data_IF_209098093937
#
_entry.id   IF_209098093937
#
_cell.length_a   1.000
_cell.length_b   1.000
_cell.length_c   1.000
_cell.angle_alpha   90.00
_cell.angle_beta   90.00
_cell.angle_gamma   90.00
#
_symmetry.space_group_name_H-M   'P 1'
#
loop_
_entity.id
_entity.type
_entity.pdbx_description
1 polymer ?
#
# COMPACT_ATOMS: atom_id res chain seq x y z
N UNK A 1 50.74 -14.81 -2.14
CA UNK A 1 51.65 -15.27 -0.90
C UNK A 1 52.58 -15.09 -2.40
N UNK A 2 54.25 -14.72 -1.06
CA UNK A 2 55.43 -14.79 -2.18
C UNK A 2 56.66 -15.79 -1.10
N UNK A 3 56.82 -16.62 -1.91
CA UNK A 3 57.95 -17.17 -1.31
C UNK A 3 59.32 -16.79 -1.12
N UNK A 4 59.79 -16.02 -0.10
CA UNK A 4 61.04 -15.55 -0.65
C UNK A 4 62.39 -17.08 0.65
N UNK A 5 61.56 -17.72 0.44
CA UNK A 5 62.40 -18.68 0.87
C UNK A 5 63.04 -19.78 0.05
N UNK A 6 64.52 -20.05 0.00
CA UNK A 6 64.94 -21.31 -0.33
C UNK A 6 64.46 -22.64 -0.88
N UNK A 7 63.95 -23.15 0.07
CA UNK A 7 62.85 -23.93 -0.70
C UNK A 7 61.26 -23.46 -1.10
N UNK A 8 60.87 -25.02 -1.70
CA UNK A 8 59.46 -24.77 -1.91
C UNK A 8 58.60 -24.92 -0.82
N UNK A 9 57.44 -23.92 -0.93
CA UNK A 9 56.60 -23.63 0.08
C UNK A 9 55.26 -24.22 -0.17
N UNK A 10 54.93 -25.06 0.21
CA UNK A 10 53.26 -26.00 0.50
C UNK A 10 52.43 -25.33 1.01
N UNK A 11 51.39 -24.75 0.46
CA UNK A 11 50.18 -23.64 1.62
C UNK A 11 48.95 -24.63 1.52
N UNK A 12 48.73 -24.30 2.45
CA UNK A 12 47.22 -24.81 2.71
C UNK A 12 46.19 -23.54 3.21
N UNK A 13 45.00 -23.37 3.20
CA UNK A 13 44.15 -22.22 3.74
C UNK A 13 43.27 -23.40 5.28
N UNK A 14 43.64 -22.87 5.80
CA UNK A 14 42.78 -23.29 6.93
C UNK A 14 41.12 -22.63 6.74
N UNK A 15 40.23 -24.10 7.62
CA UNK A 15 38.92 -23.99 7.34
C UNK A 15 38.23 -22.73 7.89
N UNK A 16 37.85 -21.78 7.64
CA UNK A 16 37.04 -20.49 7.83
C UNK A 16 35.80 -21.08 9.21
N UNK A 17 36.19 -20.50 10.66
CA UNK A 17 35.28 -21.14 11.68
C UNK A 17 34.03 -19.97 12.15
N UNK A 18 33.94 -19.09 11.53
CA UNK A 18 32.73 -18.19 11.67
C UNK A 18 31.99 -18.27 10.48
N UNK A 19 30.79 -18.43 11.08
CA UNK A 19 29.81 -17.92 9.65
C UNK A 19 29.67 -17.31 8.58
N UNK A 20 30.51 -15.93 8.92
CA UNK A 20 30.54 -15.10 7.81
C UNK A 20 31.77 -15.50 7.41
N UNK A 21 32.89 -16.13 7.94
CA UNK A 21 34.09 -16.25 7.40
C UNK A 21 33.74 -17.61 5.71
N UNK A 22 32.82 -18.25 6.29
CA UNK A 22 32.35 -19.25 5.07
C UNK A 22 31.45 -18.46 4.19
N UNK A 23 31.21 -17.07 4.10
CA UNK A 23 30.68 -16.20 3.09
C UNK A 23 32.25 -16.40 1.91
N UNK A 24 33.12 -16.22 2.18
CA UNK A 24 34.77 -15.97 1.44
C UNK A 24 34.70 -17.24 0.92
N UNK A 25 35.32 -17.62 -0.70
CA UNK A 25 35.81 -18.46 -1.25
C UNK A 25 37.19 -17.77 -2.05
N UNK A 26 38.13 -18.80 -1.32
CA UNK A 26 39.68 -18.32 -1.85
C UNK A 26 39.87 -19.35 -3.01
N UNK A 27 41.07 -19.01 -4.40
CA UNK A 27 41.03 -19.98 -5.18
C UNK A 27 42.09 -19.79 -5.50
N UNK A 28 43.55 -20.34 -5.88
CA UNK A 28 43.47 -21.68 -5.03
C UNK A 28 43.84 -21.65 -3.36
N UNK A 29 43.14 -23.00 -2.78
CA UNK A 29 42.89 -23.18 -1.72
C UNK A 29 44.33 -23.23 -0.82
N UNK A 30 44.83 -24.19 -1.85
CA UNK A 30 46.24 -24.84 -1.38
C UNK A 30 47.26 -24.94 -2.70
N UNK A 31 48.32 -24.85 -2.56
CA UNK A 31 49.44 -25.49 -3.63
C UNK A 31 51.03 -25.09 -3.08
N UNK A 32 51.77 -25.17 -4.14
CA UNK A 32 53.14 -25.20 -3.47
C UNK A 32 53.68 -23.94 -4.44
N UNK A 33 54.34 -23.19 -4.06
CA UNK A 33 55.22 -21.68 -4.53
C UNK A 33 56.69 -21.94 -4.19
N UNK A 34 57.18 -22.35 -5.73
CA UNK A 34 58.62 -22.47 -5.67
C UNK A 34 59.75 -21.17 -5.11
N UNK A 35 60.76 -21.66 -4.78
CA UNK A 35 61.60 -20.05 -4.18
C UNK A 35 61.40 -19.40 -4.94
N UNK A 36 61.77 -17.88 -4.71
CA UNK A 36 61.36 -16.52 -5.02
C UNK A 36 59.68 -16.73 -5.64
N UNK A 37 59.00 -17.64 -5.85
CA UNK A 37 58.07 -17.60 -6.33
C UNK A 37 56.67 -16.87 -6.02
N UNK A 38 55.52 -16.67 -6.68
CA UNK A 38 54.32 -15.60 -6.44
C UNK A 38 53.08 -16.26 -6.74
N UNK A 39 52.25 -16.52 -5.70
CA UNK A 39 50.59 -16.85 -5.80
C UNK A 39 49.93 -15.98 -5.85
N UNK A 40 49.45 -16.33 -6.62
CA UNK A 40 47.94 -14.72 -6.41
C UNK A 40 46.54 -15.43 -6.30
N UNK A 41 45.92 -15.27 -4.98
CA UNK A 41 45.08 -16.06 -4.86
C UNK A 41 43.85 -15.17 -5.04
N UNK A 42 42.99 -15.11 -5.84
CA UNK A 42 41.66 -14.90 -6.17
C UNK A 42 40.63 -15.23 -4.85
N UNK A 43 40.34 -13.87 -4.06
CA UNK A 43 39.04 -13.99 -3.28
C UNK A 43 37.97 -13.34 -3.67
N UNK A 44 36.51 -14.43 -3.29
CA UNK A 44 35.58 -13.81 -3.33
C UNK A 44 34.13 -13.82 -2.15
N UNK A 45 33.65 -12.75 -2.12
CA UNK A 45 32.89 -12.48 -0.98
C UNK A 45 31.18 -12.28 -1.25
N UNK A 46 30.37 -13.33 -0.86
CA UNK A 46 28.95 -13.31 -0.83
C UNK A 46 28.08 -13.23 0.63
N UNK A 47 27.83 -12.37 1.08
CA UNK A 47 27.14 -12.11 2.43
C UNK A 47 25.63 -11.67 2.21
N UNK A 48 24.89 -12.22 2.94
CA UNK A 48 23.25 -10.93 2.99
C UNK A 48 23.29 -10.61 4.36
N UNK A 49 24.09 -10.72 5.16
CA UNK A 49 24.49 -10.36 6.32
C UNK A 49 24.67 -8.86 6.49
N UNK A 50 24.15 -8.06 6.36
CA UNK A 50 24.68 -6.26 6.78
C UNK A 50 25.42 -5.96 8.07
N UNK A 51 25.96 -5.07 7.56
CA UNK A 51 26.84 -4.38 8.71
C UNK A 51 28.50 -4.58 9.13
N UNK A 52 28.84 -4.10 9.68
CA UNK A 52 30.40 -4.06 9.05
C UNK A 52 31.33 -5.50 10.01
N UNK A 53 32.20 -5.91 9.51
CA UNK A 53 32.75 -7.07 9.71
C UNK A 53 34.29 -7.00 9.72
N UNK A 54 35.32 -7.77 9.99
CA UNK A 54 36.51 -7.87 10.41
C UNK A 54 36.63 -9.73 10.49
N UNK A 55 37.16 -10.37 9.62
CA UNK A 55 37.49 -11.85 9.72
C UNK A 55 38.67 -11.61 9.28
N UNK A 56 39.27 -12.80 9.92
CA UNK A 56 40.79 -13.14 9.62
C UNK A 56 40.82 -14.85 9.66
N UNK A 57 41.51 -14.72 8.23
CA UNK A 57 41.94 -15.91 7.56
C UNK A 57 43.25 -16.16 7.47
N UNK A 58 43.64 -17.82 8.03
CA UNK A 58 44.88 -18.20 8.18
C UNK A 58 45.64 -19.22 7.01
N UNK A 59 46.65 -18.77 6.65
CA UNK A 59 47.37 -20.02 5.41
C UNK A 59 48.38 -20.84 6.43
N UNK A 60 48.19 -22.12 6.21
CA UNK A 60 49.02 -23.04 6.82
C UNK A 60 50.48 -22.90 6.10
N UNK A 61 51.66 -22.51 6.17
CA UNK A 61 52.61 -22.69 5.03
C UNK A 61 53.95 -24.00 6.21
N UNK A 62 53.97 -25.41 5.03
CA UNK A 62 54.74 -26.30 5.41
C UNK A 62 56.31 -25.52 5.77
N UNK A 63 56.85 -25.73 7.32
CA UNK A 63 57.92 -25.26 7.69
C UNK A 63 57.60 -23.98 8.82
N UNK A 64 56.63 -23.23 8.39
CA UNK A 64 56.44 -22.20 9.51
C UNK A 64 55.99 -22.47 10.50
N UNK A 65 56.45 -22.50 12.09
CA UNK A 65 55.55 -22.27 12.87
C UNK A 65 54.36 -21.93 13.12
N UNK A 66 53.97 -20.62 12.46
CA UNK A 66 53.10 -19.51 12.70
C UNK A 66 52.33 -19.94 11.43
N UNK A 67 50.87 -19.55 10.93
CA UNK A 67 50.22 -19.28 9.73
C UNK A 67 50.43 -17.76 9.87
N UNK A 68 50.12 -17.50 8.09
CA UNK A 68 49.92 -16.46 7.58
C UNK A 68 48.84 -15.93 7.52
N UNK A 69 48.80 -14.96 8.82
CA UNK A 69 47.39 -14.24 8.72
C UNK A 69 46.78 -13.44 7.66
N UNK A 70 45.41 -13.53 7.20
CA UNK A 70 45.28 -12.19 6.42
C UNK A 70 43.77 -12.06 6.90
N UNK A 71 43.97 -10.59 7.13
CA UNK A 71 42.53 -9.45 7.88
C UNK A 71 42.07 -9.03 6.86
N UNK A 72 40.64 -9.70 6.48
CA UNK A 72 39.79 -8.89 5.37
C UNK A 72 38.91 -8.04 6.43
N UNK A 73 38.42 -6.46 6.36
CA UNK A 73 37.48 -5.93 6.57
C UNK A 73 36.36 -4.63 5.73
N UNK A 74 35.48 -5.08 5.90
CA UNK A 74 34.50 -4.35 5.11
C UNK A 74 32.94 -3.97 5.88
N UNK A 75 32.03 -3.41 5.02
CA UNK A 75 30.97 -3.06 5.60
C UNK A 75 30.07 -3.34 4.31
N UNK A 76 28.86 -4.67 4.71
CA UNK A 76 27.82 -4.87 3.88
C UNK A 76 26.82 -4.42 4.07
N UNK A 77 26.56 -3.39 3.17
CA UNK A 77 25.24 -2.28 2.77
C UNK A 77 24.01 -3.24 1.85
N UNK A 78 22.72 -2.52 2.59
CA UNK A 78 21.82 -3.24 1.04
C UNK A 78 21.69 -2.12 -0.10
N UNK A 79 21.10 -2.22 -1.27
CA UNK A 79 20.57 -0.87 -1.71
C UNK A 79 20.26 0.12 -1.18
N UNK A 80 20.62 1.13 -1.58
CA UNK A 80 20.55 2.15 -1.08
C UNK A 80 19.36 3.10 -1.74
N UNK A 81 18.25 3.74 -1.55
CA UNK A 81 16.92 4.31 -1.44
C UNK A 81 16.12 5.01 -0.93
N UNK A 82 15.51 6.15 -1.61
CA UNK A 82 14.80 7.07 -0.98
C UNK A 82 13.66 7.26 -2.45
N UNK A 83 12.03 8.16 -1.28
CA UNK A 83 10.93 8.43 -2.04
C UNK A 83 11.48 10.27 -1.87
N UNK A 84 10.55 10.36 -3.16
CA UNK A 84 11.27 11.81 -3.71
C UNK A 84 9.86 12.73 -3.12
N UNK A 85 9.24 12.34 -2.23
CA UNK A 85 8.37 13.20 -1.29
C UNK A 85 8.35 12.66 0.03
N UNK A 86 8.26 13.41 1.01
CA UNK A 86 8.49 13.69 2.70
C UNK A 86 7.66 12.18 3.35
N UNK A 87 6.27 12.63 2.49
CA UNK A 87 4.81 11.89 3.04
C UNK A 87 4.15 12.07 1.98
N UNK A 88 2.78 11.11 1.70
CA UNK A 88 1.95 11.38 1.11
C UNK A 88 0.22 11.67 1.91
N UNK A 89 0.07 13.05 1.80
CA UNK A 89 -0.51 13.73 2.60
C UNK A 89 -2.29 13.91 1.69
N UNK A 90 -3.30 12.83 2.16
CA UNK A 90 -4.62 12.69 1.07
C UNK A 90 -5.16 13.89 1.36
N UNK A 91 -5.50 14.75 2.40
CA UNK A 91 -5.93 15.56 3.29
C UNK A 91 -7.00 15.10 3.48
N UNK A 92 -8.53 15.83 3.44
CA UNK A 92 -9.91 15.18 3.48
C UNK A 92 -10.33 14.86 2.30
N UNK A 93 -10.81 13.45 2.66
CA UNK A 93 -11.54 12.27 1.30
C UNK A 93 -12.80 12.53 1.90
N UNK A 94 -13.69 12.09 0.82
CA UNK A 94 -14.76 11.66 0.59
C UNK A 94 -14.88 10.04 0.76
N UNK A 95 -16.31 10.19 2.01
CA UNK A 95 -16.08 8.41 2.24
C UNK A 95 -16.67 7.84 1.34
N UNK A 96 -16.51 6.48 0.61
CA UNK A 96 -16.20 5.74 -0.64
C UNK A 96 -15.97 6.29 -1.91
N UNK A 97 -15.10 7.58 -1.92
CA UNK A 97 -14.54 8.03 -3.14
C UNK A 97 -13.18 7.59 -2.97
N UNK A 98 -12.27 6.96 -3.81
CA UNK A 98 -11.23 6.81 -4.46
C UNK A 98 -10.49 8.00 -4.44
N UNK A 99 -9.38 8.18 -3.97
CA UNK A 99 -7.94 9.42 -4.67
C UNK A 99 -6.62 8.96 -4.25
N UNK A 100 -6.18 9.25 -5.50
CA UNK A 100 -5.01 8.85 -6.20
C UNK A 100 -3.49 10.02 -5.85
N UNK A 101 -2.72 9.52 -4.83
CA UNK A 101 -1.57 10.27 -4.84
C UNK A 101 -0.06 9.93 -5.54
N UNK A 102 0.91 10.13 -5.99
CA UNK A 102 1.64 9.33 -6.66
C UNK A 102 3.06 9.92 -6.09
N UNK A 103 4.01 9.22 -6.09
CA UNK A 103 5.28 9.59 -5.56
C UNK A 103 6.14 8.63 -6.59
N UNK A 104 7.74 8.79 -5.96
CA UNK A 104 8.55 8.14 -6.68
C UNK A 104 9.32 7.55 -5.85
N UNK A 105 9.97 6.27 -6.00
CA UNK A 105 11.01 5.15 -5.83
C UNK A 105 12.23 5.44 -6.26
N UNK A 106 13.26 6.10 -6.07
CA UNK A 106 15.05 6.37 -6.93
C UNK A 106 15.90 5.04 -5.75
N UNK A 107 16.17 4.04 -6.65
CA UNK A 107 17.31 3.51 -6.45
C UNK A 107 18.68 4.21 -6.63
N UNK A 108 19.42 4.77 -5.83
CA UNK A 108 20.72 5.14 -6.13
C UNK A 108 21.58 4.19 -5.43
N UNK A 109 21.83 3.35 -5.36
CA UNK A 109 22.67 2.31 -5.55
C UNK A 109 22.72 1.67 -6.42
N UNK A 110 24.27 0.83 -6.95
CA UNK A 110 25.13 0.28 -7.75
C UNK A 110 24.38 -0.88 -8.36
N UNK A 111 23.13 -1.66 -7.63
CA UNK A 111 22.87 -3.28 -7.64
C UNK A 111 21.60 -3.11 -7.62
N UNK A 112 20.60 -3.94 -8.57
CA UNK A 112 19.08 -3.88 -8.51
C UNK A 112 18.31 -4.24 -7.04
N UNK A 113 17.40 -3.24 -7.01
CA UNK A 113 16.73 -3.88 -6.07
C UNK A 113 15.46 -4.13 -6.04
N UNK A 114 15.07 -5.74 -5.45
CA UNK A 114 13.76 -6.02 -5.81
C UNK A 114 13.16 -5.89 -4.13
N UNK A 115 11.93 -5.39 -4.94
CA UNK A 115 10.94 -4.69 -3.01
C UNK A 115 9.59 -5.10 -3.52
N UNK A 116 9.24 -5.08 -2.45
CA UNK A 116 7.36 -4.96 -1.96
C UNK A 116 6.79 -4.13 -1.08
N UNK A 117 5.98 -3.08 -1.27
CA UNK A 117 5.34 -2.39 -0.92
C UNK A 117 4.07 -2.79 0.22
N UNK A 118 3.97 -1.91 1.03
CA UNK A 118 2.55 -2.61 2.37
C UNK A 118 2.29 -1.21 2.67
N UNK A 119 1.17 -1.05 3.13
CA UNK A 119 0.44 -0.43 4.86
C UNK A 119 0.34 -1.37 5.21
N UNK A 120 1.19 -1.76 6.67
CA UNK A 120 0.82 -1.98 7.83
C UNK A 120 -0.47 -0.93 8.26
N UNK A 121 -1.84 -2.04 9.00
CA UNK A 121 -2.61 -1.48 9.44
C UNK A 121 -3.89 -1.03 8.62
N UNK A 122 -3.90 -1.17 7.14
CA UNK A 122 -4.89 -0.79 6.52
C UNK A 122 -6.10 -2.02 6.34
N UNK A 123 -6.33 -2.91 7.16
CA UNK A 123 -6.87 -3.86 7.66
C UNK A 123 -6.50 -5.15 6.96
N UNK A 124 -7.06 -6.12 6.96
CA UNK A 124 -6.94 -7.78 6.65
C UNK A 124 -8.31 -8.10 5.73
N UNK A 125 -9.51 -7.34 5.60
CA UNK A 125 -10.56 -7.80 5.24
C UNK A 125 -10.67 -7.65 3.86
N UNK A 126 -12.06 -7.66 3.35
CA UNK A 126 -12.33 -7.30 1.94
C UNK A 126 -11.97 -6.17 1.72
N UNK A 127 -11.86 -6.30 0.37
CA UNK A 127 -11.54 -4.71 -0.27
C UNK A 127 -12.86 -3.35 -0.16
N UNK A 128 -12.18 -2.71 -0.10
CA UNK A 128 -13.17 -1.40 -0.13
C UNK A 128 -13.80 -1.15 -1.33
N UNK A 129 -15.15 -0.83 -1.31
CA UNK A 129 -16.26 -0.96 -1.96
C UNK A 129 -16.27 0.68 -2.14
N UNK A 130 -16.15 1.52 -3.97
CA UNK A 130 -16.14 2.67 -4.17
C UNK A 130 -17.40 3.11 -4.56
N UNK A 131 -18.09 4.21 -4.51
CA UNK A 131 -19.11 4.77 -4.42
C UNK A 131 -20.19 4.38 -5.40
N UNK A 132 -19.22 4.54 -6.61
CA UNK A 132 -19.77 4.05 -8.49
C UNK A 132 -19.85 2.52 -8.27
N UNK A 133 -18.90 1.71 -7.71
CA UNK A 133 -19.52 0.21 -7.61
C UNK A 133 -21.05 0.12 -6.95
N UNK A 134 -21.13 1.03 -5.67
CA UNK A 134 -22.00 0.74 -4.86
C UNK A 134 -23.20 1.12 -5.62
N UNK A 135 -23.71 2.36 -6.79
CA UNK A 135 -24.51 3.06 -7.29
C UNK A 135 -24.60 1.61 -8.53
N UNK A 136 -23.87 1.09 -9.02
CA UNK A 136 -23.97 0.40 -9.85
C UNK A 136 -24.76 -1.33 -8.95
N UNK A 137 -24.20 -1.73 -8.43
CA UNK A 137 -24.46 -2.86 -7.88
C UNK A 137 -25.88 -3.34 -6.37
N UNK A 138 -26.34 -2.13 -6.59
CA UNK A 138 -27.77 -2.99 -5.94
C UNK A 138 -28.81 -1.63 -5.98
N UNK A 139 -30.30 -2.20 -6.00
CA UNK A 139 -31.67 -1.23 -5.86
C UNK A 139 -32.08 -1.63 -3.69
N UNK A 140 -31.11 -1.81 -3.09
CA UNK A 140 -31.47 -1.74 -2.11
C UNK A 140 -30.23 -1.60 -1.07
N UNK A 141 -30.02 -0.72 -0.55
CA UNK A 141 -28.77 0.10 0.46
C UNK A 141 -28.91 -0.48 1.48
N UNK A 142 -28.38 -1.66 2.17
CA UNK A 142 -28.09 -2.16 3.60
C UNK A 142 -27.18 -0.99 3.75
N UNK A 143 -26.89 -0.02 4.51
CA UNK A 143 -25.56 0.41 5.22
C UNK A 143 -25.64 -1.14 6.41
N UNK A 144 -24.56 -1.80 5.67
CA UNK A 144 -24.43 -2.72 6.56
C UNK A 144 -23.88 -2.38 7.71
N UNK A 145 -24.92 -2.57 8.96
CA UNK A 145 -24.20 -1.83 10.16
C UNK A 145 -23.29 -3.26 10.82
N UNK A 146 -21.77 -2.32 10.63
CA UNK A 146 -21.36 -3.41 11.31
C UNK A 146 -21.29 -4.60 12.40
N UNK A 147 -21.56 -5.64 12.05
CA UNK A 147 -21.21 -6.86 12.74
C UNK A 147 -20.21 -7.14 13.73
N UNK A 148 -20.43 -7.03 14.77
CA UNK A 148 -19.05 -7.59 15.38
C UNK A 148 -18.41 -8.49 15.36
N UNK A 149 -17.00 -8.53 14.90
CA UNK A 149 -16.34 -9.60 14.47
C UNK A 149 -15.78 -9.80 12.95
N UNK A 150 -16.00 -8.54 11.73
CA UNK A 150 -14.96 -8.86 10.40
C UNK A 150 -14.66 -7.42 10.82
N UNK A 151 -13.26 -8.26 10.07
CA UNK A 151 -11.83 -7.80 9.63
C UNK A 151 -12.15 -6.71 9.25
N UNK A 152 -10.72 -5.14 9.68
CA UNK A 152 -10.87 -3.92 9.02
C UNK A 152 -10.63 -4.45 7.29
N UNK A 153 -11.74 -3.67 6.77
CA UNK A 153 -11.89 -3.87 5.35
C UNK A 153 -10.04 -2.97 4.70
N UNK A 154 -9.55 -3.58 3.68
CA UNK A 154 -8.19 -2.73 3.31
C UNK A 154 -8.62 -1.61 2.09
N UNK A 155 -8.29 -0.43 2.51
CA UNK A 155 -8.89 0.53 2.19
C UNK A 155 -7.79 1.51 0.85
N UNK A 156 -6.55 1.16 1.08
CA UNK A 156 -5.66 1.26 0.16
C UNK A 156 -5.27 0.73 -1.33
N UNK A 157 -4.89 0.94 -1.97
CA UNK A 157 -4.99 0.19 -3.03
C UNK A 157 -3.13 0.69 -3.57
N UNK A 158 -1.91 -0.17 -4.10
CA UNK A 158 -0.71 0.77 -4.54
C UNK A 158 -0.43 0.00 -5.88
N UNK A 159 -0.16 0.67 -6.48
CA UNK A 159 0.27 0.12 -8.39
C UNK A 159 1.58 1.20 -8.50
N UNK A 160 2.87 -0.07 -8.99
CA UNK A 160 3.20 -1.31 -8.37
C UNK A 160 3.02 -1.26 -7.12
N UNK A 161 2.95 -2.60 -6.45
CA UNK A 161 2.97 -3.19 -5.19
C UNK A 161 4.08 -3.98 -4.99
N UNK A 162 4.59 -4.19 -6.14
CA UNK A 162 6.12 -5.00 -5.88
C UNK A 162 7.06 -5.13 -7.50
N UNK A 163 8.26 -5.13 -7.35
CA UNK A 163 9.08 -5.40 -8.62
C UNK A 163 10.75 -5.02 -8.14
N UNK A 164 11.27 -4.41 -9.12
CA UNK A 164 12.50 -4.87 -9.21
C UNK A 164 13.60 -3.35 -9.93
N UNK A 165 14.05 -2.36 -9.31
CA UNK A 165 14.58 -0.73 -9.63
C UNK A 165 16.38 -1.44 -10.09
N UNK A 166 16.41 -1.22 -11.26
CA UNK A 166 18.12 -1.54 -11.60
C UNK A 166 18.53 -0.34 -11.30
N UNK A 167 20.21 -0.70 -11.25
CA UNK A 167 20.93 0.30 -10.41
C UNK A 167 20.64 1.74 -11.20
N UNK A 168 20.58 2.84 -10.24
CA UNK A 168 20.23 4.03 -10.36
C UNK A 168 18.54 4.48 -11.68
N UNK A 169 18.17 3.47 -11.37
CA UNK A 169 16.51 3.63 -11.70
C UNK A 169 15.55 4.38 -10.83
N UNK A 170 14.37 4.51 -10.99
CA UNK A 170 13.36 5.19 -10.78
C UNK A 170 11.85 4.35 -10.89
N UNK A 171 10.61 4.25 -10.16
CA UNK A 171 9.74 3.94 -10.66
C UNK A 171 8.75 4.69 -9.52
N UNK A 172 7.99 5.20 -10.44
CA UNK A 172 6.75 6.15 -9.96
C UNK A 172 5.29 4.76 -9.31
N UNK A 173 5.07 5.50 -8.09
CA UNK A 173 3.86 4.67 -7.63
C UNK A 173 2.90 5.29 -7.35
N UNK A 174 1.74 4.68 -7.67
CA UNK A 174 0.68 5.86 -6.83
C UNK A 174 -0.08 4.63 -5.88
N UNK A 175 -0.81 5.30 -5.08
CA UNK A 175 -1.03 4.78 -4.10
C UNK A 175 -2.72 5.50 -3.94
N UNK A 176 -4.01 4.77 -4.36
CA UNK A 176 -4.87 5.20 -3.77
C UNK A 176 -5.79 4.93 -2.48
N UNK A 177 -6.64 6.08 -1.57
CA UNK A 177 -7.18 5.64 -0.75
C UNK A 177 -8.78 5.29 -1.18
N UNK A 178 -9.82 4.42 -0.65
CA UNK A 178 -11.13 4.45 -1.06
C UNK A 178 -11.29 4.30 0.31
N UNK A 179 -11.76 5.04 1.43
CA UNK A 179 -11.93 4.84 2.16
C UNK A 179 -13.72 4.08 2.54
N UNK A 180 -13.54 3.44 3.27
CA UNK A 180 -14.64 2.82 3.96
C UNK A 180 -15.89 2.65 5.46
N UNK A 181 -14.25 3.73 5.96
CA UNK A 181 -14.60 4.10 7.17
C UNK A 181 -14.17 5.52 7.73
N UNK A 182 -15.63 6.08 8.40
CA UNK A 182 -15.03 7.30 8.51
C UNK A 182 -14.08 7.52 9.82
N UNK A 183 -12.96 7.82 9.63
CA UNK A 183 -11.57 7.83 10.89
C UNK A 183 -10.58 8.80 9.72
N UNK A 184 -9.65 9.11 10.93
CA UNK A 184 -8.39 9.81 10.57
C UNK A 184 -7.36 8.45 10.59
N UNK A 185 -6.48 8.78 9.21
CA UNK A 185 -4.97 7.62 9.09
C UNK A 185 -3.94 8.49 9.34
N UNK A 186 -3.33 7.60 10.29
CA UNK A 186 -1.82 8.33 10.24
C UNK A 186 -1.17 6.68 10.02
N UNK A 187 -0.47 6.57 9.22
CA UNK A 187 -0.24 4.95 8.62
C UNK A 187 1.50 5.52 8.14
N UNK A 188 2.11 4.59 7.41
CA UNK A 188 3.17 4.22 6.76
C UNK A 188 2.98 3.75 5.10
N UNK A 189 3.30 3.66 3.89
CA UNK A 189 4.37 2.87 3.09
C UNK A 189 5.28 2.60 3.15
N UNK A 190 5.74 1.39 3.62
CA UNK A 190 6.54 0.60 4.39
C UNK A 190 7.01 -0.41 2.39
N UNK A 191 8.45 -0.20 2.84
CA UNK A 191 9.24 -1.13 1.48
C UNK A 191 9.95 -2.39 2.32
N UNK A 192 9.76 -3.41 1.69
CA UNK A 192 10.51 -4.59 2.31
C UNK A 192 11.18 -5.06 0.93
N UNK A 193 12.55 -5.11 1.30
CA UNK A 193 13.71 -5.36 0.17
C UNK A 193 13.87 -6.55 -0.08
N UNK A 194 14.08 -7.42 -0.99
CA UNK A 194 14.18 -8.77 -1.02
C UNK A 194 15.71 -9.20 -0.30
N UNK A 195 15.93 -10.02 0.67
CA UNK A 195 17.55 -10.49 1.10
C UNK A 195 18.07 -9.33 2.13
N UNK A 196 17.46 -8.57 1.82
CA UNK A 196 18.14 -6.95 3.05
C UNK A 196 16.96 -7.18 4.67
N UNK A 197 15.64 -7.25 4.47
CA UNK A 197 14.51 -7.15 5.44
C UNK A 197 13.39 -6.79 4.87
N UNK A 198 12.12 -6.37 6.34
CA UNK A 198 11.38 -5.98 5.66
C UNK A 198 11.04 -4.36 6.78
N UNK A 199 9.90 -3.67 5.89
CA UNK A 199 9.98 -2.08 6.74
C UNK A 199 11.43 -1.57 6.49
N UNK A 200 12.42 -1.64 5.53
CA UNK A 200 13.53 -1.00 5.70
C UNK A 200 13.69 0.47 5.75
N UNK A 201 12.42 1.04 4.86
CA UNK A 201 11.87 2.23 4.67
C UNK A 201 10.27 2.93 4.62
N UNK A 202 10.05 3.81 5.90
CA UNK A 202 8.83 3.97 5.72
C UNK A 202 8.17 5.62 5.23
N UNK A 203 7.32 5.31 4.26
CA UNK A 203 6.96 6.63 3.64
C UNK A 203 5.52 7.00 4.71
N UNK A 204 5.60 8.25 5.38
CA UNK A 204 4.50 8.59 6.57
C UNK A 204 2.85 9.08 5.51
N UNK A 205 1.60 8.60 5.65
CA UNK A 205 0.42 8.70 5.12
C UNK A 205 -0.20 9.43 5.97
N UNK A 206 -1.03 10.32 5.92
CA UNK A 206 -1.83 10.88 6.18
C UNK A 206 -3.52 10.80 5.29
N UNK A 207 -4.37 10.87 6.44
CA UNK A 207 -5.86 11.35 5.64
C UNK A 207 -6.99 11.58 6.44
N UNK A 208 -7.88 12.57 6.62
CA UNK A 208 -9.28 12.32 7.03
C UNK A 208 -10.49 12.07 6.48
N UNK A 209 -11.00 10.56 6.38
CA UNK A 209 -12.29 10.17 5.64
C UNK A 209 -13.46 11.02 6.49
N UNK A 210 -14.06 11.72 5.72
CA UNK A 210 -15.64 12.67 5.70
C UNK A 210 -16.58 12.04 5.29
N UNK A 211 -17.93 12.29 5.87
CA UNK A 211 -18.86 12.33 4.94
C UNK A 211 -19.54 13.71 5.28
N UNK A 212 -20.01 14.44 4.23
CA UNK A 212 -20.12 15.74 3.77
C UNK A 212 -21.73 15.74 3.60
N UNK A 213 -22.02 16.95 4.52
CA UNK A 213 -23.82 17.13 4.79
C UNK A 213 -24.05 17.79 3.71
N UNK A 214 -25.13 16.48 3.35
CA UNK A 214 -26.36 17.00 2.33
C UNK A 214 -27.28 17.50 2.78
N UNK A 215 -27.78 18.88 2.38
CA UNK A 215 -29.15 19.58 2.74
C UNK A 215 -30.37 19.51 1.45
N UNK A 216 -31.61 19.51 2.17
CA UNK A 216 -32.62 19.38 1.26
C UNK A 216 -33.01 20.70 1.42
N UNK A 217 -33.17 21.75 -0.15
CA UNK A 217 -33.65 23.22 -0.37
C UNK A 217 -34.96 22.96 0.01
N UNK A 218 -35.94 22.03 -0.37
CA UNK A 218 -37.38 22.00 -0.02
C UNK A 218 -37.51 20.89 0.90
N UNK A 219 -37.11 20.70 1.86
CA UNK A 219 -37.22 19.76 2.67
C UNK A 219 -39.05 19.08 2.70
N UNK A 220 -40.22 20.33 2.78
CA UNK A 220 -41.12 19.36 2.48
C UNK A 220 -41.81 19.39 0.99
N UNK A 221 -42.17 18.18 0.52
CA UNK A 221 -42.77 18.50 -0.91
C UNK A 221 -44.43 18.27 -0.81
N UNK A 222 -45.31 19.17 -1.42
CA UNK A 222 -46.36 18.94 -1.50
C UNK A 222 -46.73 18.31 -2.50
N UNK A 223 -47.84 17.04 -2.96
CA UNK A 223 -48.28 16.42 -4.58
C UNK A 223 -49.27 17.12 -4.45
N UNK A 224 -50.11 17.95 -3.87
CA UNK A 224 -51.54 18.16 -4.24
C UNK A 224 -52.52 17.07 -3.93
N UNK A 225 -52.93 17.25 -5.07
CA UNK A 225 -54.36 16.55 -5.62
C UNK A 225 -53.71 15.43 -6.47
N UNK A 226 -53.69 14.21 -6.00
CA UNK A 226 -52.94 13.00 -6.77
C UNK A 226 -54.61 12.20 -7.61
N UNK A 227 -54.26 11.35 -8.23
CA UNK A 227 -55.63 10.68 -8.85
C UNK A 227 -54.95 9.02 -8.43
N UNK A 228 -55.71 8.18 -8.47
CA UNK A 228 -56.13 6.96 -7.70
C UNK A 228 -55.14 6.17 -8.46
N UNK A 229 -54.07 5.37 -8.22
CA UNK A 229 -53.30 4.52 -8.99
C UNK A 229 -52.44 5.48 -10.69
N UNK A 230 -52.16 6.31 -10.08
CA UNK A 230 -51.31 7.26 -11.17
C UNK A 230 -50.23 7.72 -10.42
N UNK A 231 -49.12 7.66 -11.11
CA UNK A 231 -47.86 8.50 -10.72
C UNK A 231 -47.65 9.92 -10.33
N UNK A 232 -47.94 10.50 -9.53
CA UNK A 232 -48.04 11.98 -9.54
C UNK A 232 -45.80 12.27 -8.93
N UNK A 233 -45.46 13.48 -9.88
CA UNK A 233 -44.10 13.89 -10.11
C UNK A 233 -44.06 14.98 -8.88
N UNK A 234 -43.09 15.23 -8.90
CA UNK A 234 -42.61 16.42 -7.81
C UNK A 234 -40.68 15.95 -7.55
N UNK A 235 -40.07 17.39 -7.23
CA UNK A 235 -38.64 17.56 -7.30
C UNK A 235 -38.37 17.86 -5.84
N UNK A 236 -37.14 17.17 -5.60
CA UNK A 236 -36.51 17.25 -4.47
C UNK A 236 -35.60 17.90 -4.52
N UNK A 237 -34.92 19.35 -4.56
CA UNK A 237 -33.40 19.58 -4.30
C UNK A 237 -32.58 19.09 -3.39
N UNK A 238 -30.98 18.45 -3.41
CA UNK A 238 -30.30 18.20 -2.76
C UNK A 238 -29.47 19.10 -2.97
N UNK A 239 -28.48 19.97 -1.61
CA UNK A 239 -27.96 21.17 -1.70
C UNK A 239 -26.32 20.15 -1.26
N UNK A 240 -24.93 19.94 -1.48
CA UNK A 240 -24.04 19.85 -1.06
C UNK A 240 -23.21 21.28 -1.25
N UNK A 241 -23.00 21.82 -0.22
CA UNK A 241 -22.45 23.10 0.46
C UNK A 241 -20.78 22.81 0.49
N UNK A 242 -20.28 21.22 0.96
CA UNK A 242 -18.85 20.80 1.18
C UNK A 242 -17.93 21.33 0.05
N UNK A 243 -16.74 20.76 0.62
CA UNK A 243 -15.54 20.98 -0.79
C UNK A 243 -15.43 19.92 -1.21
N UNK A 244 -16.56 18.72 -0.28
CA UNK A 244 -15.76 17.16 -0.87
C UNK A 244 -17.40 16.78 -1.59
N UNK A 245 -17.03 15.85 -2.64
CA UNK A 245 -18.28 15.25 -3.26
C UNK A 245 -19.28 14.09 -2.50
N UNK A 246 -20.44 14.65 -2.02
CA UNK A 246 -21.44 13.86 -1.68
C UNK A 246 -22.03 12.52 -2.31
N UNK A 247 -22.87 11.53 -1.70
CA UNK A 247 -23.40 10.50 -2.25
C UNK A 247 -24.87 10.36 -1.43
N UNK A 248 -25.57 10.63 -2.25
CA UNK A 248 -27.02 10.29 -1.73
C UNK A 248 -27.70 8.92 -2.09
N UNK A 249 -28.72 8.25 -1.18
CA UNK A 249 -29.32 6.93 -1.58
C UNK A 249 -30.54 7.51 -1.47
N UNK A 250 -32.15 6.75 -1.90
CA UNK A 250 -33.47 6.71 -1.38
C UNK A 250 -33.82 5.98 -0.72
N UNK A 251 -33.86 5.93 0.23
CA UNK A 251 -34.17 4.80 1.57
C UNK A 251 -35.63 4.09 0.58
N UNK A 252 -35.39 3.04 1.01
CA UNK A 252 -36.95 1.90 0.59
C UNK A 252 -38.10 2.31 1.52
N UNK A 253 -39.30 3.09 0.90
CA UNK A 253 -40.52 2.79 1.88
C UNK A 253 -40.67 1.46 2.46
N UNK A 254 -40.51 1.77 3.97
CA UNK A 254 -41.18 0.92 4.91
C UNK A 254 -42.77 0.71 4.97
N UNK A 255 -43.09 -0.86 5.25
CA UNK A 255 -44.08 -1.08 5.07
C UNK A 255 -45.04 -0.89 3.75
N UNK A 256 -44.08 -1.10 2.69
CA UNK A 256 -44.72 -1.47 1.34
C UNK A 256 -46.54 -2.20 1.03
N UNK A 257 -46.88 -2.81 1.31
CA UNK A 257 -48.01 -3.76 1.82
C UNK A 257 -49.11 -3.14 2.08
N UNK A 258 -50.11 -2.61 2.26
CA UNK A 258 -51.17 -2.29 2.61
C UNK A 258 -51.13 -0.68 2.76
N UNK A 259 -49.89 -0.17 2.80
CA UNK A 259 -49.89 1.40 2.40
C UNK A 259 -50.37 2.38 1.21
N UNK A 260 -51.48 3.21 2.03
CA UNK A 260 -51.72 3.97 1.68
C UNK A 260 -51.36 4.93 0.12
N UNK A 261 -49.64 5.01 -0.16
CA UNK A 261 -49.55 5.87 -0.84
C UNK A 261 -48.40 4.96 -1.15
N UNK A 262 -47.56 4.82 -2.40
CA UNK A 262 -46.21 4.31 -2.84
C UNK A 262 -45.11 5.58 -3.22
N UNK A 263 -44.05 5.88 -2.95
CA UNK A 263 -43.09 6.62 -3.21
C UNK A 263 -41.90 5.33 -3.44
N UNK A 264 -41.71 6.16 -5.01
CA UNK A 264 -39.74 5.81 -5.64
C UNK A 264 -39.70 7.23 -6.57
N UNK A 265 -38.23 6.55 -7.05
CA UNK A 265 -37.58 7.79 -7.72
C UNK A 265 -36.77 6.94 -8.80
N UNK A 266 -36.87 7.27 -10.12
CA UNK A 266 -35.81 6.60 -10.70
C UNK A 266 -34.28 7.39 -10.71
N UNK A 267 -34.18 8.30 -10.02
CA UNK A 267 -32.75 8.51 -9.75
C UNK A 267 -32.75 7.96 -8.12
N UNK A 268 -32.95 6.92 -7.62
CA UNK A 268 -32.73 6.57 -5.83
C UNK A 268 -31.29 6.62 -5.28
N UNK A 269 -30.20 7.06 -6.20
CA UNK A 269 -29.14 7.15 -5.95
C UNK A 269 -28.12 8.30 -6.38
N UNK A 270 -27.10 9.30 -6.25
CA UNK A 270 -26.52 9.96 -7.34
C UNK A 270 -25.35 10.33 -6.24
N UNK A 271 -24.29 11.07 -6.76
CA UNK A 271 -23.46 12.03 -6.57
C UNK A 271 -24.31 13.47 -6.64
N UNK A 272 -23.62 13.74 -5.54
CA UNK A 272 -23.47 15.89 -5.61
C UNK A 272 -22.03 16.16 -5.12
N UNK A 273 -21.88 16.86 -6.64
CA UNK A 273 -20.44 17.41 -6.49
C UNK A 273 -20.25 18.30 -5.64
N UNK A 274 -19.01 18.93 -5.13
CA UNK A 274 -18.44 19.82 -4.48
C UNK A 274 -19.29 21.21 -5.04
N UNK A 275 -19.59 21.72 -3.90
CA UNK A 275 -20.42 23.22 -3.85
C UNK A 275 -21.58 23.17 -4.64
N UNK A 276 -22.44 22.36 -5.04
CA UNK A 276 -23.32 21.59 -6.21
C UNK A 276 -24.67 21.40 -5.50
N UNK A 277 -25.49 21.23 -6.75
CA UNK A 277 -27.11 20.91 -5.98
C UNK A 277 -27.77 19.24 -7.31
N UNK A 278 -28.27 19.09 -6.85
CA UNK A 278 -28.66 17.74 -7.65
C UNK A 278 -30.30 17.81 -7.59
N UNK A 279 -31.04 17.67 -8.55
CA UNK A 279 -32.71 17.58 -8.62
C UNK A 279 -33.20 15.76 -8.68
N UNK A 280 -33.49 15.59 -7.57
CA UNK A 280 -34.14 14.03 -6.69
C UNK A 280 -35.89 13.92 -7.42
N UNK A 281 -36.10 13.35 -8.71
CA UNK A 281 -37.38 13.38 -9.10
C UNK A 281 -38.16 12.32 -7.97
N UNK A 282 -39.26 12.60 -7.28
CA UNK A 282 -39.96 11.74 -6.51
C UNK A 282 -41.14 11.56 -7.03
N UNK A 283 -41.60 10.48 -7.27
CA UNK A 283 -42.79 9.52 -8.27
C UNK A 283 -43.67 8.85 -6.79
N UNK A 284 -45.03 9.37 -6.52
CA UNK A 284 -46.03 9.05 -5.56
C UNK A 284 -47.34 8.97 -6.14
N UNK A 285 -47.34 7.49 -5.71
CA UNK A 285 -48.84 6.78 -6.63
C UNK A 285 -49.34 6.77 -5.13
N UNK A 286 -50.70 7.23 -5.37
CA UNK A 286 -51.95 6.95 -4.27
C UNK A 286 -53.00 5.82 -4.05
N UNK A 287 -52.77 4.78 -3.31
CA UNK A 287 -53.35 3.55 -3.68
C UNK A 287 -54.53 3.30 -2.52
N UNK A 288 -55.16 4.37 -2.23
CA UNK A 288 -56.58 5.07 -1.60
C UNK A 288 -56.89 6.27 -1.53
N UNK A 289 -57.92 6.20 -1.36
CA UNK A 289 -58.70 8.03 -1.68
C UNK A 289 -58.38 7.79 0.42
N UNK A 290 -58.67 10.00 0.16
CA UNK A 290 -58.43 10.17 1.41
C UNK A 290 -57.50 11.50 1.21
N UNK A 291 -57.45 12.11 2.76
CA UNK A 291 -56.17 13.19 3.00
C UNK A 291 -55.13 12.14 3.56
N UNK A 292 -54.02 12.50 3.34
CA UNK A 292 -52.77 11.34 3.39
C UNK A 292 -51.27 12.38 3.81
N UNK A 293 -51.13 12.36 5.49
CA UNK A 293 -50.10 13.21 5.82
C UNK A 293 -48.73 12.13 6.41
N UNK A 294 -48.15 11.95 4.78
CA UNK A 294 -47.04 10.84 4.88
C UNK A 294 -45.34 11.68 5.28
#
# INVERSE_FOLDING_TARGET
>A
LHNKGVIDASFSLVPPATPLGLCFTFLPQEGIILPGGLQVIRISFTSTVLGQFMEEFKFNVEGSPEPVTLTIRGCVIGPTFHFDVPSLDFGDVSFGFPRTLSCRLTNTSLVPMSFRLRIPGDGSGQPSITVFTRLVSSPRPSWRKRTRGWAEPTEFTIRPCSGTIRSHGVLDIQVTLCSNTVRSYELALVVDVDGVGKEVLALPLTARCLVPPLRALNPVVTFGRCFLKLPSLQTLTLVNNSDLPGCYSLLPQKHKKGAAVRFSSPAAGGIVQPRSSVELPLSLEAQVTGQQDT
#
